data_IF_444867942068
#
_entry.id   IF_444867942068
#
_cell.length_a   1.000
_cell.length_b   1.000
_cell.length_c   1.000
_cell.angle_alpha   90.00
_cell.angle_beta   90.00
_cell.angle_gamma   90.00
#
_symmetry.space_group_name_H-M   'P 1'
#
loop_
_entity.id
_entity.type
_entity.pdbx_description
1 polymer ?
#
# COMPACT_ATOMS: atom_id res chain seq x y z
N UNK A 1 -29.93 1.12 26.02
CA UNK A 1 -29.44 1.29 24.84
C UNK A 1 -29.76 2.68 24.30
N UNK A 2 -29.27 3.67 25.23
CA UNK A 2 -29.20 5.65 24.71
C UNK A 2 -27.92 5.99 25.21
N UNK A 3 -26.58 5.63 25.19
CA UNK A 3 -25.86 6.43 25.76
C UNK A 3 -24.04 6.54 24.75
N UNK A 4 -24.64 6.38 23.34
CA UNK A 4 -23.39 5.68 22.74
C UNK A 4 -23.27 6.38 21.58
N UNK A 5 -24.26 7.91 21.17
CA UNK A 5 -23.63 8.59 19.93
C UNK A 5 -23.70 9.86 20.23
N UNK A 6 -22.40 10.43 21.30
CA UNK A 6 -22.00 11.44 21.43
C UNK A 6 -20.61 11.25 21.75
N UNK A 7 -20.01 10.03 21.61
CA UNK A 7 -18.43 9.35 22.32
C UNK A 7 -18.11 10.35 20.43
N UNK A 8 -17.02 11.24 20.75
CA UNK A 8 -16.02 11.30 19.05
C UNK A 8 -15.70 10.33 19.07
N UNK A 9 -15.59 9.72 17.71
CA UNK A 9 -14.68 8.72 17.10
C UNK A 9 -13.22 8.67 17.79
N UNK A 10 -13.12 7.41 18.00
CA UNK A 10 -11.44 7.03 18.30
C UNK A 10 -10.51 7.49 17.72
N UNK A 11 -9.01 8.24 17.97
CA UNK A 11 -8.44 8.17 17.24
C UNK A 11 -7.48 6.90 16.93
N UNK A 12 -6.90 7.01 15.17
CA UNK A 12 -6.51 5.69 14.59
C UNK A 12 -5.60 4.92 15.25
N UNK A 13 -5.00 5.20 15.80
CA UNK A 13 -3.86 4.63 16.73
C UNK A 13 -4.98 3.39 17.76
N UNK A 14 -6.23 3.66 18.45
CA UNK A 14 -7.29 2.82 19.37
C UNK A 14 -7.82 2.13 18.47
N UNK A 15 -8.04 2.75 16.72
CA UNK A 15 -9.15 2.16 16.06
C UNK A 15 -7.84 0.96 15.34
N UNK A 16 -6.63 0.96 15.81
CA UNK A 16 -6.09 0.14 14.78
C UNK A 16 -5.47 -0.98 16.18
N UNK A 17 -5.53 -0.83 17.06
CA UNK A 17 -5.26 -2.21 18.45
C UNK A 17 -6.89 -2.70 18.84
N UNK A 18 -7.53 -2.10 18.23
CA UNK A 18 -9.10 -2.53 18.88
C UNK A 18 -10.12 -3.07 17.58
N UNK A 19 -9.35 -2.86 16.30
CA UNK A 19 -10.01 -3.38 15.31
C UNK A 19 -10.46 -4.64 14.94
N UNK A 20 -11.34 -5.37 14.11
CA UNK A 20 -11.07 -6.90 14.11
C UNK A 20 -11.96 -7.87 15.11
N UNK A 21 -12.51 -6.85 16.11
CA UNK A 21 -12.88 -7.63 17.09
C UNK A 21 -14.07 -8.36 16.77
N UNK A 22 -13.88 -9.74 16.96
CA UNK A 22 -15.49 -10.75 16.59
C UNK A 22 -16.34 -10.31 17.93
N UNK A 23 -17.35 -10.36 17.79
CA UNK A 23 -18.44 -9.86 18.57
C UNK A 23 -18.91 -11.44 19.51
N UNK A 24 -19.12 -11.37 20.69
CA UNK A 24 -19.09 -12.74 21.30
C UNK A 24 -18.22 -13.63 21.82
N UNK A 25 -17.31 -12.66 21.09
CA UNK A 25 -15.13 -14.02 21.14
C UNK A 25 -14.76 -12.93 22.32
N UNK A 26 -14.27 -13.83 24.26
CA UNK A 26 -13.55 -12.65 24.80
C UNK A 26 -12.49 -13.00 24.61
N UNK A 27 -11.80 -13.60 23.32
CA UNK A 27 -9.96 -13.42 23.74
C UNK A 27 -9.86 -12.40 23.11
N UNK A 28 -8.13 -11.73 23.80
CA UNK A 28 -7.33 -10.69 24.11
C UNK A 28 -6.90 -10.96 22.43
N UNK A 29 -6.22 -11.85 21.91
CA UNK A 29 -4.96 -11.96 20.80
C UNK A 29 -6.66 -12.05 19.79
N UNK A 30 -6.07 -11.76 18.17
CA UNK A 30 -6.83 -12.23 17.23
C UNK A 30 -7.10 -14.26 17.50
N UNK A 31 -8.34 -14.05 16.97
CA UNK A 31 -8.49 -15.49 17.05
C UNK A 31 -8.13 -15.96 15.35
N UNK A 32 -7.71 -17.09 14.96
CA UNK A 32 -7.25 -18.23 14.22
C UNK A 32 -8.58 -19.56 13.44
N UNK A 33 -8.85 -18.98 12.53
CA UNK A 33 -9.83 -20.16 12.06
C UNK A 33 -9.16 -20.58 10.92
N UNK A 34 -8.34 -21.69 10.97
CA UNK A 34 -7.18 -22.16 10.59
C UNK A 34 -8.15 -23.63 9.19
N UNK A 35 -9.74 -23.41 9.70
CA UNK A 35 -10.58 -24.18 8.93
C UNK A 35 -10.89 -23.87 7.10
N UNK A 36 -10.87 -24.79 6.26
CA UNK A 36 -11.11 -24.39 4.79
C UNK A 36 -12.92 -24.56 4.90
N UNK A 37 -13.39 -25.20 4.99
CA UNK A 37 -14.66 -25.71 5.35
C UNK A 37 -15.63 -25.86 6.84
N UNK A 38 -16.91 -25.88 6.48
CA UNK A 38 -17.87 -25.17 7.90
C UNK A 38 -18.76 -26.31 7.28
N UNK A 39 -19.63 -26.86 8.41
CA UNK A 39 -20.45 -27.26 8.58
C UNK A 39 -21.99 -26.48 7.88
N UNK A 40 -22.80 -26.99 6.95
CA UNK A 40 -24.29 -25.96 7.07
C UNK A 40 -25.19 -26.83 7.69
N UNK A 41 -26.49 -25.86 8.36
CA UNK A 41 -27.30 -26.46 9.27
C UNK A 41 -28.31 -27.01 8.31
N UNK A 42 -28.60 -26.25 7.30
CA UNK A 42 -29.24 -26.53 6.52
C UNK A 42 -29.15 -25.75 4.72
N UNK A 43 -29.72 -26.75 3.92
CA UNK A 43 -29.68 -26.39 2.61
C UNK A 43 -29.89 -25.06 2.23
N UNK A 44 -30.66 -24.76 2.78
CA UNK A 44 -31.40 -23.12 2.45
C UNK A 44 -30.41 -21.76 3.48
N UNK A 45 -29.91 -22.35 4.62
CA UNK A 45 -28.65 -21.55 4.83
C UNK A 45 -27.57 -22.06 3.84
N UNK A 46 -26.83 -22.99 3.72
CA UNK A 46 -25.96 -23.06 1.92
C UNK A 46 -25.86 -22.22 1.10
N UNK A 47 -27.25 -22.35 0.73
CA UNK A 47 -27.56 -21.75 -0.46
C UNK A 47 -27.70 -19.67 -0.45
N UNK A 48 -27.81 -19.44 0.89
CA UNK A 48 -28.11 -18.08 1.50
C UNK A 48 -26.48 -17.58 1.52
N UNK A 49 -25.70 -18.60 1.88
CA UNK A 49 -24.27 -18.50 2.50
C UNK A 49 -22.94 -18.24 1.02
N UNK A 50 -23.83 -18.99 -0.11
CA UNK A 50 -23.14 -19.33 -1.29
C UNK A 50 -23.12 -18.07 -2.20
N UNK A 51 -24.57 -17.03 -1.98
CA UNK A 51 -24.68 -15.93 -2.42
C UNK A 51 -24.16 -14.51 -1.52
N UNK A 52 -23.59 -14.87 -0.66
CA UNK A 52 -23.03 -13.71 0.67
C UNK A 52 -22.02 -13.42 0.13
N UNK A 53 -21.38 -12.40 0.10
CA UNK A 53 -20.49 -11.07 -0.31
C UNK A 53 -19.30 -11.74 1.20
N UNK A 54 -20.17 -11.79 2.39
CA UNK A 54 -19.87 -11.80 3.97
C UNK A 54 -20.03 -13.08 4.52
N UNK A 55 -20.49 -14.09 3.72
CA UNK A 55 -20.27 -15.53 4.37
C UNK A 55 -18.73 -16.06 4.85
N UNK A 56 -18.73 -16.24 6.47
CA UNK A 56 -17.25 -16.17 6.92
C UNK A 56 -17.33 -17.49 7.10
N UNK A 57 -18.15 -18.36 7.30
CA UNK A 57 -18.10 -19.66 7.81
C UNK A 57 -19.34 -20.73 6.53
N UNK A 58 -18.75 -20.76 5.34
CA UNK A 58 -19.30 -21.28 4.02
C UNK A 58 -17.75 -22.38 3.68
N UNK A 59 -17.19 -21.36 2.63
CA UNK A 59 -15.84 -22.02 2.45
C UNK A 59 -14.60 -20.71 2.53
N UNK A 60 -13.29 -21.15 2.96
CA UNK A 60 -12.85 -20.01 3.00
C UNK A 60 -12.19 -19.05 1.70
N UNK A 61 -12.09 -19.67 0.68
CA UNK A 61 -12.27 -18.69 -0.51
C UNK A 61 -13.54 -17.67 -0.51
N UNK A 62 -14.43 -18.08 0.05
CA UNK A 62 -15.62 -17.00 -0.04
C UNK A 62 -15.33 -15.92 1.19
N UNK A 63 -15.00 -16.58 2.77
CA UNK A 63 -15.03 -15.74 3.35
C UNK A 63 -14.61 -17.02 4.71
N UNK A 64 -13.99 -15.84 5.49
CA UNK A 64 -12.93 -16.81 6.79
C UNK A 64 -13.51 -15.76 8.30
N UNK A 65 -13.67 -16.36 9.23
CA UNK A 65 -13.91 -15.11 10.34
C UNK A 65 -12.37 -14.39 10.72
N UNK A 66 -11.38 -15.18 10.30
CA UNK A 66 -9.65 -14.55 10.71
C UNK A 66 -9.78 -13.22 9.42
N UNK A 67 -10.10 -13.65 8.32
CA UNK A 67 -9.82 -12.97 7.02
C UNK A 67 -11.04 -11.73 7.53
N UNK A 68 -11.98 -12.20 7.59
CA UNK A 68 -13.52 -10.73 7.36
C UNK A 68 -12.67 -9.59 8.99
N UNK A 69 -12.18 -10.73 10.07
CA UNK A 69 -11.84 -9.78 11.23
C UNK A 69 -10.55 -8.58 10.83
N UNK A 70 -9.79 -9.07 9.77
CA UNK A 70 -9.16 -8.06 9.35
C UNK A 70 -9.67 -7.04 8.37
N UNK A 71 -10.10 -7.56 7.76
CA UNK A 71 -10.89 -6.73 6.72
C UNK A 71 -12.29 -5.76 7.03
N UNK A 72 -12.41 -5.89 8.48
CA UNK A 72 -13.15 -5.16 8.82
C UNK A 72 -12.28 -4.25 9.80
N UNK A 73 -11.33 -4.85 10.43
CA UNK A 73 -10.00 -3.69 11.19
C UNK A 73 -9.26 -2.60 9.62
N UNK A 74 -9.32 -2.70 8.79
CA UNK A 74 -8.95 -1.83 7.56
C UNK A 74 -9.99 -1.22 7.00
N UNK A 75 -11.11 -1.81 7.40
CA UNK A 75 -12.06 -0.78 6.98
C UNK A 75 -12.40 0.32 7.70
N UNK A 76 -12.32 -0.11 9.02
CA UNK A 76 -12.50 0.70 10.15
C UNK A 76 -11.48 1.94 10.18
N UNK A 77 -10.20 1.33 9.96
CA UNK A 77 -9.20 2.22 9.71
C UNK A 77 -8.71 3.25 8.61
N UNK A 78 -9.51 2.75 7.52
CA UNK A 78 -10.17 3.72 6.87
C UNK A 78 -11.21 4.60 6.17
N UNK A 79 -11.94 4.28 7.30
CA UNK A 79 -13.13 5.15 7.85
C UNK A 79 -14.03 4.42 5.96
N UNK A 80 -14.11 3.05 5.60
CA UNK A 80 -14.02 2.67 4.22
C UNK A 80 -15.55 1.74 5.10
N UNK A 81 -16.71 1.48 3.87
CA UNK A 81 -17.83 0.77 4.22
C UNK A 81 -17.70 -0.30 4.77
N UNK A 82 -16.92 -1.26 3.37
CA UNK A 82 -16.01 -2.48 3.55
C UNK A 82 -14.62 -2.04 2.69
N UNK A 83 -14.22 -3.55 3.18
CA UNK A 83 -12.98 -4.24 2.89
C UNK A 83 -12.87 -5.62 2.19
N UNK A 84 -11.58 -5.76 1.48
CA UNK A 84 -11.72 -7.01 0.51
C UNK A 84 -10.57 -7.19 0.77
N UNK A 85 -10.18 -8.04 1.49
CA UNK A 85 -8.55 -8.97 1.38
C UNK A 85 -7.75 -9.99 0.32
N UNK A 86 -7.19 -10.36 -0.02
CA UNK A 86 -6.30 -10.70 -0.88
C UNK A 86 -4.77 -11.04 -0.59
N UNK A 87 -4.58 -12.27 -1.45
CA UNK A 87 -3.11 -12.93 -1.47
C UNK A 87 -1.89 -12.59 -1.22
N UNK A 88 -2.30 -11.13 -2.08
CA UNK A 88 -1.11 -9.97 -2.24
C UNK A 88 -1.87 -8.63 -2.76
N UNK A 89 -0.72 -7.42 -2.64
CA UNK A 89 -0.69 -6.64 -3.21
C UNK A 89 -1.16 -6.38 -4.47
N UNK A 90 -0.07 -7.08 -5.32
CA UNK A 90 -0.46 -7.55 -7.05
C UNK A 90 -1.64 -8.00 -6.94
N UNK A 91 -2.58 -9.15 -5.92
CA UNK A 91 -3.88 -9.43 -6.15
C UNK A 91 -4.51 -8.46 -5.84
N UNK A 92 -4.70 -7.65 -5.23
CA UNK A 92 -5.31 -6.86 -5.20
C UNK A 92 -5.18 -5.46 -5.92
N UNK A 93 -4.40 -5.27 -6.64
CA UNK A 93 -4.07 -4.53 -7.44
C UNK A 93 -5.14 -4.97 -9.48
N UNK A 94 -5.12 -6.23 -9.08
CA UNK A 94 -4.81 -7.10 -10.20
C UNK A 94 -6.90 -7.35 -9.81
N UNK A 95 -7.07 -7.62 -9.25
CA UNK A 95 -8.51 -7.21 -8.61
C UNK A 95 -9.47 -6.40 -8.56
N UNK A 96 -8.64 -4.98 -9.03
CA UNK A 96 -9.01 -3.70 -9.09
C UNK A 96 -9.63 -3.14 -10.80
N UNK A 97 -8.19 -3.98 -11.08
CA UNK A 97 -7.99 -3.66 -12.52
C UNK A 97 -9.05 -4.45 -13.34
N UNK A 98 -8.71 -6.05 -13.36
CA UNK A 98 -9.24 -6.68 -13.86
C UNK A 98 -10.93 -7.03 -13.37
N UNK A 99 -11.49 -6.76 -11.98
CA UNK A 99 -12.67 -6.94 -11.46
C UNK A 99 -13.62 -5.77 -11.92
N UNK A 100 -13.16 -4.47 -12.67
CA UNK A 100 -13.76 -3.43 -12.77
C UNK A 100 -13.83 -3.06 -14.52
N UNK A 101 -12.44 -3.80 -14.80
CA UNK A 101 -12.72 -2.99 -16.30
C UNK A 101 -12.53 -4.36 -17.23
N UNK A 102 -13.37 -4.09 -18.23
CA UNK A 102 -13.55 -5.32 -19.69
C UNK A 102 -13.07 -4.49 -20.75
N UNK A 103 -12.64 -5.42 -21.88
CA UNK A 103 -12.50 -5.28 -23.48
C UNK A 103 -13.27 -3.69 -23.61
N UNK A 104 -12.26 -3.28 -24.34
CA UNK A 104 -12.78 -1.66 -24.99
C UNK A 104 -12.49 -0.18 -23.92
N UNK A 105 -13.05 -0.62 -22.56
CA UNK A 105 -12.12 0.41 -21.59
C UNK A 105 -10.97 0.58 -21.33
N UNK A 106 -10.99 1.74 -20.75
CA UNK A 106 -9.35 2.91 -20.46
C UNK A 106 -9.15 3.02 -19.24
N UNK A 107 -7.74 2.73 -19.02
CA UNK A 107 -7.56 3.42 -17.70
C UNK A 107 -6.31 4.29 -17.84
N UNK A 108 -6.72 5.14 -16.47
CA UNK A 108 -5.77 6.41 -16.47
C UNK A 108 -4.46 5.98 -15.24
N UNK A 109 -3.44 5.86 -15.29
CA UNK A 109 -2.74 5.48 -14.42
C UNK A 109 -1.50 6.27 -14.07
N UNK A 110 -0.73 6.62 -13.22
CA UNK A 110 0.47 7.23 -12.83
C UNK A 110 2.05 6.03 -13.54
N UNK A 111 2.47 7.05 -14.13
CA UNK A 111 4.26 6.53 -14.37
C UNK A 111 4.91 6.17 -13.33
N UNK A 112 4.61 7.37 -12.25
CA UNK A 112 5.66 6.68 -11.03
C UNK A 112 4.82 5.88 -10.22
N UNK A 113 4.81 4.54 -10.23
CA UNK A 113 4.35 3.51 -9.52
C UNK A 113 5.18 2.30 -8.76
N UNK A 114 4.78 1.39 -8.45
CA UNK A 114 5.41 0.03 -8.49
C UNK A 114 5.33 -0.45 -9.52
N UNK A 115 6.89 -1.49 -9.47
CA UNK A 115 7.06 -1.62 -11.00
C UNK A 115 6.19 -2.93 -11.51
N UNK A 116 5.59 -3.67 -10.35
CA UNK A 116 4.70 -4.97 -10.78
C UNK A 116 3.66 -4.14 -11.40
N UNK A 117 2.94 -2.62 -10.92
CA UNK A 117 1.69 -2.03 -11.20
C UNK A 117 2.11 -2.24 -12.98
N UNK A 118 2.90 -1.27 -13.14
CA UNK A 118 3.27 -0.76 -14.32
C UNK A 118 3.48 -1.88 -15.37
N UNK A 119 3.87 -2.60 -15.05
CA UNK A 119 4.17 -4.53 -16.00
C UNK A 119 2.74 -5.07 -15.83
N UNK A 120 1.84 -4.80 -15.02
CA UNK A 120 0.53 -5.55 -15.13
C UNK A 120 -0.26 -4.61 -16.17
N UNK A 121 -0.04 -3.06 -16.44
CA UNK A 121 -0.77 -2.07 -16.72
C UNK A 121 -0.55 -2.26 -18.28
N UNK A 122 0.83 -2.34 -18.88
CA UNK A 122 1.58 -2.27 -19.70
C UNK A 122 1.84 -3.22 -20.62
N UNK A 123 1.84 -4.44 -19.86
CA UNK A 123 1.88 -5.94 -20.49
C UNK A 123 0.82 -7.03 -20.07
N UNK A 124 0.43 -6.54 -19.36
CA UNK A 124 -0.94 -7.76 -19.57
C UNK A 124 -2.60 -6.96 -19.63
N UNK A 125 -2.85 -5.94 -19.07
CA UNK A 125 -4.64 -4.90 -19.99
C UNK A 125 -4.12 -5.19 -21.24
N UNK A 126 -3.09 -4.64 -22.22
CA UNK A 126 -3.33 -5.09 -23.52
C UNK A 126 -4.18 -6.33 -24.24
N UNK A 127 -3.66 -7.57 -23.27
CA UNK A 127 -3.93 -8.69 -23.63
C UNK A 127 -5.12 -9.07 -23.41
N UNK A 128 -5.96 -7.94 -22.74
CA UNK A 128 -7.52 -8.20 -22.31
C UNK A 128 -8.22 -7.18 -22.67
N UNK A 129 -7.76 -6.26 -23.65
CA UNK A 129 -8.26 -5.73 -24.50
C UNK A 129 -8.39 -4.28 -23.51
N UNK A 130 -7.87 -3.89 -22.53
CA UNK A 130 -8.15 -2.63 -22.12
C UNK A 130 -6.81 -1.84 -22.17
N UNK A 131 -6.96 -0.76 -22.69
CA UNK A 131 -6.37 0.20 -23.19
C UNK A 131 -5.63 1.49 -21.73
N UNK A 132 -4.46 1.74 -22.29
CA UNK A 132 -3.57 2.37 -20.76
C UNK A 132 -3.49 3.49 -21.35
N UNK A 133 -3.34 4.85 -20.55
CA UNK A 133 -2.82 6.17 -20.55
C UNK A 133 -1.88 6.29 -19.26
N UNK A 134 -0.76 6.79 -19.26
CA UNK A 134 0.22 6.75 -18.11
C UNK A 134 0.24 8.54 -18.24
N UNK A 135 0.03 8.93 -16.90
CA UNK A 135 0.21 10.20 -16.90
C UNK A 135 1.39 10.45 -16.00
N UNK A 136 2.11 11.93 -15.57
CA UNK A 136 3.07 12.55 -14.62
C UNK A 136 2.07 12.65 -13.21
N UNK A 137 2.24 11.54 -12.04
CA UNK A 137 1.16 12.04 -11.42
C UNK A 137 1.13 13.22 -10.20
N UNK A 138 2.75 13.75 -10.40
CA UNK A 138 3.28 15.06 -9.71
C UNK A 138 2.52 16.34 -10.53
N UNK A 139 2.09 15.85 -12.16
CA UNK A 139 1.61 17.00 -12.59
C UNK A 139 0.29 17.34 -12.40
N UNK A 140 0.11 19.19 -11.57
CA UNK A 140 -1.31 19.06 -11.62
C UNK A 140 -2.23 19.12 -12.85
N UNK A 141 -3.54 18.20 -12.55
CA UNK A 141 -4.38 18.09 -13.84
C UNK A 141 -4.30 17.06 -14.84
N UNK A 142 -3.01 16.13 -14.78
CA UNK A 142 -2.55 15.43 -15.47
C UNK A 142 -3.24 14.36 -15.49
N UNK A 143 -4.12 13.84 -14.50
CA UNK A 143 -5.18 12.58 -14.38
C UNK A 143 -6.29 13.33 -15.16
N UNK A 144 -6.99 14.53 -14.68
CA UNK A 144 -7.86 15.10 -15.38
C UNK A 144 -8.07 14.59 -16.74
N UNK A 145 -7.31 15.46 -17.38
CA UNK A 145 -7.02 15.74 -19.01
C UNK A 145 -6.52 14.08 -19.72
N UNK A 146 -6.41 13.47 -18.75
CA UNK A 146 -6.07 12.36 -19.75
C UNK A 146 -7.70 11.02 -19.61
N UNK A 147 -8.37 11.86 -18.86
CA UNK A 147 -9.85 10.98 -18.90
C UNK A 147 -10.77 10.89 -20.15
N UNK A 148 -10.72 10.06 -20.86
CA UNK A 148 -11.77 10.05 -22.06
C UNK A 148 -13.16 9.61 -21.77
N UNK A 149 -13.84 10.50 -21.57
CA UNK A 149 -15.42 10.50 -21.63
C UNK A 149 -16.18 9.61 -21.59
N UNK A 150 -17.01 8.63 -20.86
CA UNK A 150 -17.49 7.45 -21.01
C UNK A 150 -16.74 5.86 -21.68
N UNK A 151 -15.78 6.14 -21.90
CA UNK A 151 -14.42 5.15 -21.90
C UNK A 151 -13.73 4.85 -20.60
N UNK A 152 -13.28 5.73 -19.94
CA UNK A 152 -12.24 5.79 -19.33
C UNK A 152 -13.28 5.17 -17.88
N UNK A 153 -13.01 3.61 -17.37
CA UNK A 153 -13.60 3.09 -16.67
C UNK A 153 -12.61 3.41 -15.25
N UNK A 154 -11.34 3.45 -15.18
CA UNK A 154 -10.23 3.66 -13.53
C UNK A 154 -9.80 4.57 -13.64
N UNK A 155 -9.17 5.28 -12.79
CA UNK A 155 -8.00 6.33 -12.48
C UNK A 155 -7.28 5.46 -11.46
N UNK A 156 -5.96 5.37 -11.39
CA UNK A 156 -5.37 4.41 -10.77
C UNK A 156 -4.02 5.22 -10.44
N UNK A 157 -3.89 5.73 -9.12
CA UNK A 157 -2.43 6.23 -8.42
C UNK A 157 -1.89 5.82 -7.10
N UNK A 158 -1.23 6.08 -7.13
CA UNK A 158 -0.22 5.92 -5.94
C UNK A 158 0.58 6.66 -5.24
N UNK A 159 0.58 6.88 -4.39
CA UNK A 159 1.17 7.69 -3.17
C UNK A 159 1.26 8.01 -1.93
N UNK A 160 2.29 7.95 -1.27
CA UNK A 160 3.90 8.19 -1.91
C UNK A 160 4.16 6.89 -2.62
N UNK A 161 4.76 7.72 -3.79
CA UNK A 161 5.19 6.48 -4.95
C UNK A 161 6.50 5.77 -4.71
N UNK A 162 6.38 4.51 -4.79
CA UNK A 162 7.45 3.78 -4.96
C UNK A 162 8.43 3.87 -6.11
N UNK A 163 9.73 3.72 -6.15
CA UNK A 163 10.73 4.19 -4.77
C UNK A 163 10.75 5.78 -4.39
N UNK A 164 10.42 6.73 -4.88
CA UNK A 164 10.96 7.63 -5.13
C UNK A 164 10.21 8.91 -4.05
N UNK A 165 8.86 8.27 -3.49
CA UNK A 165 8.18 9.65 -2.68
C UNK A 165 7.42 10.20 -3.20
N UNK A 166 6.75 10.50 -4.63
CA UNK A 166 6.49 11.55 -5.35
C UNK A 166 5.18 11.46 -4.64
N UNK A 167 4.49 12.22 -4.72
CA UNK A 167 3.08 12.35 -3.47
C UNK A 167 2.19 12.64 -5.07
N UNK A 168 0.51 13.02 -5.14
CA UNK A 168 -0.44 12.56 -5.67
C UNK A 168 -1.64 13.53 -5.13
N UNK A 169 -1.82 14.74 -5.53
CA UNK A 169 -2.97 15.87 -4.60
C UNK A 169 -3.94 14.61 -5.09
N UNK A 170 -4.56 14.45 -3.87
CA UNK A 170 -5.78 13.53 -3.15
C UNK A 170 -6.70 14.08 -3.38
N UNK A 171 -7.24 15.33 -3.39
CA UNK A 171 -8.19 16.05 -4.00
C UNK A 171 -8.75 16.27 -5.00
N UNK A 172 -7.49 16.35 -6.26
CA UNK A 172 -7.55 16.34 -7.54
C UNK A 172 -8.20 15.20 -8.22
N UNK A 173 -7.63 13.58 -7.51
CA UNK A 173 -8.18 12.25 -7.56
C UNK A 173 -9.36 12.17 -6.91
N UNK A 174 -9.88 12.85 -6.40
CA UNK A 174 -11.17 12.66 -5.53
C UNK A 174 -12.45 13.65 -6.50
N UNK A 175 -11.77 14.70 -6.95
CA UNK A 175 -12.52 15.60 -8.13
C UNK A 175 -12.99 14.73 -8.97
N UNK A 176 -12.25 13.77 -9.74
CA UNK A 176 -12.67 13.11 -11.05
C UNK A 176 -14.15 12.86 -11.24
N UNK A 177 -14.39 13.17 -11.86
CA UNK A 177 -15.79 12.54 -12.61
C UNK A 177 -16.24 11.33 -13.77
N UNK A 178 -16.94 10.53 -13.41
CA UNK A 178 -17.43 9.38 -14.39
C UNK A 178 -16.16 7.79 -13.94
N UNK A 179 -15.17 7.64 -14.18
CA UNK A 179 -14.49 6.72 -13.49
C UNK A 179 -14.21 6.66 -11.87
N UNK A 180 -14.04 5.53 -11.74
CA UNK A 180 -13.51 4.85 -10.19
C UNK A 180 -12.57 5.02 -10.05
N UNK A 181 -12.12 6.16 -8.96
CA UNK A 181 -10.81 6.29 -8.53
C UNK A 181 -10.19 5.59 -7.64
N UNK A 182 -9.27 4.70 -7.54
CA UNK A 182 -8.13 3.98 -6.64
C UNK A 182 -7.01 4.80 -6.42
N UNK A 183 -6.44 4.65 -5.23
CA UNK A 183 -5.47 4.89 -4.66
C UNK A 183 -4.74 3.81 -3.94
N UNK A 184 -3.55 3.40 -4.41
CA UNK A 184 -2.37 2.54 -3.79
C UNK A 184 -1.77 3.47 -2.65
N UNK A 185 -1.98 3.29 -1.34
CA UNK A 185 -1.79 4.33 0.13
C UNK A 185 -0.81 3.07 0.60
N UNK A 186 -0.39 2.38 0.04
CA UNK A 186 0.50 1.14 0.48
C UNK A 186 1.74 1.95 1.48
N UNK A 187 2.57 2.56 1.14
CA UNK A 187 3.18 3.54 1.86
C UNK A 187 2.96 4.35 2.96
N UNK A 188 1.96 5.39 2.74
CA UNK A 188 1.07 5.89 3.61
C UNK A 188 0.88 5.10 4.86
N UNK A 189 0.32 3.86 4.80
CA UNK A 189 -1.07 3.27 5.61
C UNK A 189 -1.99 3.85 5.75
N UNK A 190 -3.21 3.50 6.61
CA UNK A 190 -4.53 4.24 6.91
C UNK A 190 -4.07 5.37 8.26
N UNK A 191 -2.80 5.29 8.86
CA UNK A 191 -2.21 6.39 9.83
C UNK A 191 -1.62 7.56 9.05
N UNK A 192 -1.18 7.29 7.67
CA UNK A 192 -0.83 8.18 7.43
C UNK A 192 -1.79 9.37 6.11
N UNK A 193 -2.67 8.50 5.77
CA UNK A 193 -3.53 9.30 5.56
C UNK A 193 -4.72 8.20 4.99
N UNK A 194 -6.11 8.87 4.46
CA UNK A 194 -7.30 8.14 4.47
C UNK A 194 -7.62 8.80 3.13
N UNK A 195 -7.35 7.98 1.71
CA UNK A 195 -7.75 8.44 0.38
C UNK A 195 -9.35 8.77 0.51
N UNK A 196 -10.40 7.88 1.41
CA UNK A 196 -11.33 8.00 0.40
C UNK A 196 -12.05 9.41 1.63
N UNK A 197 -11.64 9.88 2.46
CA UNK A 197 -11.63 11.32 3.07
C UNK A 197 -11.37 12.48 1.91
N UNK A 198 -10.96 12.41 1.03
CA UNK A 198 -10.66 13.11 -0.25
C UNK A 198 -11.69 12.97 -1.33
N UNK A 199 -12.79 12.37 -1.16
CA UNK A 199 -13.85 11.34 -2.31
C UNK A 199 -12.80 10.53 -3.23
N UNK A 200 -11.87 9.67 -3.11
CA UNK A 200 -11.20 8.87 -3.49
C UNK A 200 -12.20 7.77 -3.20
N UNK A 201 -13.11 6.54 -4.29
CA UNK A 201 -13.71 6.00 -3.94
C UNK A 201 -13.30 4.12 -3.13
N UNK A 202 -11.86 3.98 -4.08
CA UNK A 202 -10.93 2.96 -3.43
C UNK A 202 -9.70 3.14 -2.82
N UNK A 203 -9.38 2.36 -1.91
CA UNK A 203 -7.86 2.52 -1.61
C UNK A 203 -7.56 0.98 -1.10
N UNK A 204 -6.13 0.78 -1.87
CA UNK A 204 -5.97 -0.15 -1.71
C UNK A 204 -4.30 -0.26 -0.74
N UNK A 205 -4.34 -1.43 -0.35
CA UNK A 205 -2.51 -1.99 0.24
C UNK A 205 -2.19 -2.96 -0.21
N UNK A 206 -0.99 -3.01 -0.12
CA UNK A 206 -0.12 -4.33 0.34
C UNK A 206 0.13 -4.47 1.75
N UNK A 207 -0.70 -5.38 2.52
CA UNK A 207 -0.63 -5.48 3.69
C UNK A 207 0.59 -6.23 4.35
N UNK A 208 1.02 -6.53 3.35
CA UNK A 208 2.34 -7.11 3.18
C UNK A 208 3.41 -6.45 3.89
N UNK A 209 3.68 -4.62 3.75
CA UNK A 209 4.26 -3.67 4.23
C UNK A 209 4.33 -3.69 5.43
N UNK A 210 4.00 -2.33 5.63
CA UNK A 210 3.95 -1.81 7.36
C UNK A 210 2.83 -1.97 8.06
N UNK A 211 1.78 -3.00 7.10
CA UNK A 211 0.79 -2.88 8.14
C UNK A 211 0.86 -4.54 8.59
N UNK A 212 1.42 -5.54 8.44
CA UNK A 212 1.97 -6.76 9.05
C UNK A 212 2.96 -6.39 9.76
N UNK A 213 3.83 -6.11 9.00
CA UNK A 213 4.86 -4.85 9.43
C UNK A 213 5.91 -6.09 10.41
N UNK A 214 6.32 -7.15 9.83
CA UNK A 214 6.85 -8.29 10.48
C UNK A 214 7.81 -9.44 9.72
N UNK A 215 7.75 -9.02 8.20
CA UNK A 215 8.43 -9.55 6.80
C UNK A 215 7.48 -11.15 6.85
N UNK A 216 6.24 -11.23 7.35
CA UNK A 216 6.20 -12.94 7.80
C UNK A 216 4.89 -12.76 7.08
N UNK A 217 4.25 -12.30 6.80
CA UNK A 217 2.86 -12.35 5.49
C UNK A 217 2.91 -12.08 4.37
N UNK A 218 2.00 -12.54 3.09
CA UNK A 218 2.30 -12.23 1.93
C UNK A 218 0.38 -11.60 2.24
N UNK A 219 -0.15 -10.21 1.80
CA UNK A 219 -1.19 -9.86 1.95
C UNK A 219 -0.98 -8.53 1.33
N UNK A 220 -3.16 -8.24 0.42
CA UNK A 220 -3.10 -7.55 -0.18
C UNK A 220 -4.55 -7.01 0.42
N UNK A 221 -5.26 -6.02 0.53
CA UNK A 221 -6.22 -5.22 0.62
C UNK A 221 -7.11 -4.26 -0.12
N UNK A 222 -7.98 -4.37 -0.34
CA UNK A 222 -9.00 -3.15 -1.03
C UNK A 222 -9.91 -2.67 -0.02
N UNK A 223 -10.40 -1.25 0.37
CA UNK A 223 -11.46 -0.92 1.03
C UNK A 223 -11.91 0.34 0.26
N UNK A 224 -13.08 0.74 0.62
CA UNK A 224 -13.99 1.64 0.00
C UNK A 224 -15.43 1.44 0.16
N UNK A 225 -16.53 1.53 -1.02
CA UNK A 225 -17.65 1.61 -1.31
C UNK A 225 -18.18 0.69 -1.00
N UNK A 226 -19.07 -0.08 -0.50
CA UNK A 226 -19.78 -1.60 -0.19
C UNK A 226 -19.87 -2.26 -1.50
N UNK A 227 -20.85 -1.87 -2.19
CA UNK A 227 -21.38 -1.80 -3.89
C UNK A 227 -19.70 -2.41 -4.81
N UNK A 228 -18.89 -1.42 -4.65
CA UNK A 228 -17.48 -1.61 -5.40
C UNK A 228 -16.62 -2.69 -4.40
N UNK A 229 -16.94 -3.29 -3.23
CA UNK A 229 -16.25 -4.27 -2.66
C UNK A 229 -17.34 -5.50 -3.07
N UNK A 230 -18.21 -5.58 -2.96
CA UNK A 230 -19.19 -6.68 -3.14
C UNK A 230 -19.00 -7.06 -4.75
N UNK A 231 -18.66 -6.30 -5.84
CA UNK A 231 -18.42 -6.51 -6.98
C UNK A 231 -17.07 -7.04 -7.32
N UNK A 232 -15.66 -6.59 -6.17
CA UNK A 232 -14.61 -7.28 -6.33
C UNK A 232 -14.47 -8.73 -5.83
N UNK A 233 -15.50 -9.00 -4.48
CA UNK A 233 -15.45 -9.97 -3.78
C UNK A 233 -15.81 -11.34 -5.21
N UNK A 234 -16.76 -10.96 -5.85
CA UNK A 234 -17.06 -11.45 -6.95
C UNK A 234 -16.13 -12.04 -7.37
N UNK A 235 -15.49 -11.22 -8.35
CA UNK A 235 -14.34 -11.39 -9.33
C UNK A 235 -12.94 -12.25 -8.50
N UNK A 236 -13.07 -11.60 -6.94
CA UNK A 236 -11.72 -12.87 -6.14
C UNK A 236 -12.17 -14.09 -5.84
N UNK A 237 -13.21 -14.37 -5.90
CA UNK A 237 -13.50 -15.66 -6.12
C UNK A 237 -13.01 -16.86 -6.99
N UNK A 238 -13.44 -15.95 -8.02
CA UNK A 238 -13.42 -16.49 -9.42
C UNK A 238 -11.69 -16.38 -9.80
N UNK A 239 -10.90 -15.71 -9.75
CA UNK A 239 -9.74 -15.31 -9.72
C UNK A 239 -8.34 -16.23 -8.84
N UNK A 240 -9.20 -16.68 -7.82
CA UNK A 240 -8.34 -16.91 -6.65
C UNK A 240 -7.67 -16.67 -5.64
N UNK A 241 -7.31 -15.72 -5.84
CA UNK A 241 -6.40 -14.44 -4.98
C UNK A 241 -6.62 -14.32 -3.75
N UNK A 242 -7.49 -15.25 -2.85
CA UNK A 242 -7.75 -15.44 -1.98
C UNK A 242 -7.05 -14.91 -0.53
N UNK A 243 -7.09 -14.51 0.62
CA UNK A 243 -5.76 -14.28 1.58
C UNK A 243 -6.34 -15.82 2.38
N UNK A 244 -4.70 -15.84 2.99
CA UNK A 244 -5.04 -16.79 3.70
C UNK A 244 -5.69 -16.11 5.29
N UNK A 245 -6.21 -17.36 5.60
CA UNK A 245 -6.07 -16.97 7.28
C UNK A 245 -4.93 -16.80 8.12
N UNK A 246 -3.87 -17.68 8.00
CA UNK A 246 -2.48 -17.47 8.73
C UNK A 246 -2.40 -15.77 8.38
N UNK A 247 -1.73 -15.59 7.07
CA UNK A 247 -1.70 -14.19 6.68
C UNK A 247 -2.53 -13.08 7.15
N UNK A 248 -3.65 -12.93 7.15
CA UNK A 248 -4.89 -12.03 7.90
C UNK A 248 -4.72 -11.94 9.20
N UNK A 249 -4.42 -13.18 10.19
CA UNK A 249 -4.06 -13.30 11.14
C UNK A 249 -2.57 -12.38 11.93
N UNK A 250 -1.97 -12.65 10.62
CA UNK A 250 -0.58 -11.76 11.21
C UNK A 250 -0.66 -9.92 10.61
N UNK A 251 -1.24 -10.10 9.49
CA UNK A 251 -2.05 -8.98 9.49
C UNK A 251 -2.96 -8.00 10.53
N UNK A 252 -3.57 -8.56 11.27
CA UNK A 252 -4.36 -7.84 12.45
C UNK A 252 -3.78 -7.77 13.48
N UNK A 253 -2.70 -8.56 13.74
CA UNK A 253 -1.61 -8.77 14.59
C UNK A 253 -0.76 -7.36 14.47
N UNK A 254 -0.05 -7.08 12.94
CA UNK A 254 0.51 -6.13 12.81
C UNK A 254 -0.04 -4.42 12.69
N UNK A 255 -1.36 -4.77 12.78
CA UNK A 255 -2.00 -3.36 12.48
C UNK A 255 -2.21 -2.85 14.15
N UNK A 256 -2.07 -3.97 15.14
CA UNK A 256 -2.25 -3.70 17.06
C UNK A 256 -1.09 -2.61 17.00
N UNK A 257 0.35 -2.79 16.53
CA UNK A 257 1.43 -2.44 16.54
C UNK A 257 1.50 -0.92 15.93
N UNK A 258 0.81 -1.07 14.59
CA UNK A 258 1.65 -0.28 14.01
C UNK A 258 1.87 1.50 13.78
N UNK A 259 1.47 1.94 14.69
CA UNK A 259 1.19 3.71 15.01
C UNK A 259 2.54 3.81 15.43
N UNK A 260 3.03 3.12 16.76
CA UNK A 260 4.35 3.08 17.55
C UNK A 260 5.66 2.14 16.57
N UNK A 261 4.86 1.70 15.85
CA UNK A 261 6.71 1.49 14.65
C UNK A 261 6.46 2.57 13.17
N UNK A 262 5.55 3.16 12.99
CA UNK A 262 5.95 4.24 12.08
C UNK A 262 6.05 5.61 12.55
N UNK A 263 5.81 5.60 13.95
CA UNK A 263 6.59 6.63 14.45
C UNK A 263 8.29 6.53 14.96
N UNK A 264 8.15 5.46 15.34
CA UNK A 264 9.85 5.17 15.55
C UNK A 264 10.37 5.34 13.81
N UNK A 265 10.00 4.61 12.97
CA UNK A 265 10.53 4.11 11.44
C UNK A 265 10.83 5.96 11.07
N UNK A 266 9.61 6.69 11.50
CA UNK A 266 9.48 7.88 10.18
C UNK A 266 10.90 8.91 11.06
N UNK A 267 10.89 8.57 12.30
CA UNK A 267 12.02 9.29 13.66
C UNK A 267 13.26 9.11 12.68
N UNK A 268 13.49 7.83 13.03
CA UNK A 268 14.70 7.20 12.20
C UNK A 268 15.03 7.82 10.57
N UNK A 269 14.00 7.88 9.82
CA UNK A 269 14.40 7.93 8.41
C UNK A 269 14.40 9.34 8.21
N UNK A 270 13.71 10.57 8.90
CA UNK A 270 14.58 11.85 8.87
C UNK A 270 15.40 12.19 9.14
N UNK A 271 16.07 11.26 10.61
CA UNK A 271 17.21 11.29 10.83
C UNK A 271 18.49 11.19 10.05
N UNK A 272 18.10 10.08 9.28
CA UNK A 272 19.39 9.31 8.47
C UNK A 272 18.71 10.66 6.79
N UNK A 273 17.68 10.68 6.76
CA UNK A 273 17.85 11.87 5.52
C UNK A 273 18.30 13.08 6.06
N UNK A 274 18.29 13.44 7.10
CA UNK A 274 19.06 15.08 7.45
C UNK A 274 20.55 14.39 7.60
N UNK A 275 21.25 13.65 7.95
CA UNK A 275 22.44 13.33 7.97
C UNK A 275 23.30 12.89 6.56
N UNK A 276 22.36 12.33 5.05
CA UNK A 276 22.48 12.05 3.96
C UNK A 276 22.51 13.51 3.43
N UNK A 277 21.22 14.44 3.74
CA UNK A 277 21.57 15.62 3.05
C UNK A 277 22.72 16.90 3.27
N UNK A 278 23.40 16.49 3.97
CA UNK A 278 24.60 17.00 4.51
C UNK A 278 25.77 16.23 4.23
N UNK A 279 25.73 15.00 3.09
CA UNK A 279 26.80 14.73 2.82
C UNK A 279 27.47 15.00 1.36
N UNK A 280 28.42 15.10 1.33
CA UNK A 280 29.09 15.14 -0.31
C UNK A 280 28.62 14.34 -1.55
N UNK A 281 29.00 12.88 -1.30
CA UNK A 281 28.77 11.83 -2.11
C UNK A 281 27.17 11.76 -2.51
N UNK A 282 25.95 12.91 -1.73
CA UNK A 282 24.62 12.68 -2.06
C UNK A 282 24.20 13.25 -3.01
N UNK A 283 23.71 13.41 -3.80
CA UNK A 283 23.21 14.73 -5.26
C UNK A 283 21.79 15.01 -4.32
N UNK A 284 20.82 14.15 -3.84
CA UNK A 284 19.53 14.25 -3.13
C UNK A 284 19.16 13.19 -2.52
N UNK A 285 18.41 14.03 -1.75
CA UNK A 285 17.54 12.89 -0.56
C UNK A 285 16.24 13.30 -0.66
N UNK A 286 15.34 12.10 -0.49
CA UNK A 286 13.50 12.29 -0.30
C UNK A 286 13.32 11.63 0.06
N UNK A 287 12.35 12.57 1.20
CA UNK A 287 11.39 11.82 2.44
C UNK A 287 10.45 12.96 2.49
N UNK A 288 8.76 13.05 2.41
CA UNK A 288 8.04 14.09 1.85
C UNK A 288 7.88 15.27 3.87
N UNK A 289 8.99 14.29 4.62
CA UNK A 289 8.99 15.19 5.65
C UNK A 289 10.27 15.96 5.94
N UNK A 290 10.96 16.73 5.17
CA UNK A 290 12.43 17.00 4.51
C UNK A 290 11.45 17.74 3.83
N UNK A 291 12.31 19.49 3.97
CA UNK A 291 11.69 20.63 3.59
C UNK A 291 12.48 20.95 1.85
N UNK A 292 13.74 19.66 1.52
CA UNK A 292 14.11 19.84 -0.15
C UNK A 292 13.39 18.84 -0.34
N UNK A 293 12.32 18.42 0.03
CA UNK A 293 11.12 17.22 -1.06
C UNK A 293 10.39 18.07 -2.02
N UNK A 294 10.44 17.92 -3.40
CA UNK A 294 9.75 18.31 -4.25
C UNK A 294 8.49 18.85 -3.72
N UNK A 295 7.72 18.26 -2.67
CA UNK A 295 6.22 18.24 -2.75
C UNK A 295 6.04 18.41 -1.54
N UNK A 296 6.75 18.72 -0.42
CA UNK A 296 6.79 19.49 0.95
C UNK A 296 5.54 19.70 1.16
N UNK A 297 5.16 20.90 0.53
CA UNK A 297 4.18 21.83 0.71
C UNK A 297 2.77 20.94 0.97
N UNK A 298 2.50 20.07 -0.53
CA UNK A 298 1.49 18.84 -0.30
C UNK A 298 1.71 17.71 0.66
N UNK A 299 2.61 17.35 1.15
CA UNK A 299 2.70 16.35 2.27
C UNK A 299 2.48 17.31 3.47
N UNK A 300 2.70 18.21 3.62
CA UNK A 300 2.41 18.79 4.92
C UNK A 300 0.57 19.15 5.12
N UNK A 301 0.37 19.25 4.12
CA UNK A 301 -1.29 19.79 3.95
C UNK A 301 -2.25 18.46 3.63
N UNK A 302 -1.74 17.06 3.27
CA UNK A 302 -2.58 16.21 3.19
C UNK A 302 -2.22 14.77 3.93
N UNK A 303 -0.66 14.70 4.40
CA UNK A 303 -0.57 13.70 5.27
C UNK A 303 -0.06 14.28 7.14
N UNK A 304 -0.54 13.05 7.78
CA UNK A 304 -0.27 12.97 9.59
C UNK A 304 0.94 12.53 9.33
N UNK A 305 1.07 11.48 8.89
CA UNK A 305 2.97 10.93 8.79
C UNK A 305 3.26 10.03 7.31
N UNK A 306 4.87 9.65 7.21
CA UNK A 306 5.22 9.04 6.36
C UNK A 306 5.61 7.72 6.29
N UNK A 307 5.53 6.96 7.14
CA UNK A 307 6.60 6.10 7.54
C UNK A 307 7.83 6.22 7.44
N UNK A 308 8.94 4.64 7.29
CA UNK A 308 10.11 4.88 7.40
C UNK A 308 10.67 4.96 6.36
N UNK A 309 10.18 5.18 5.02
CA UNK A 309 11.10 4.68 3.77
C UNK A 309 11.34 6.42 3.16
N UNK A 310 12.86 6.07 2.29
CA UNK A 310 13.52 7.36 2.01
C UNK A 310 14.10 6.60 0.76
N UNK A 311 14.48 8.02 -0.07
CA UNK A 311 15.20 7.27 -1.44
C UNK A 311 16.49 8.35 -1.18
N UNK A 312 17.42 7.96 -1.50
CA UNK A 312 18.41 8.81 -2.19
C UNK A 312 19.46 8.87 -3.48
N UNK A 313 20.25 9.29 -4.29
CA UNK A 313 21.28 9.44 -4.90
C UNK A 313 22.21 9.66 -4.65
N UNK A 314 23.44 8.97 -5.32
CA UNK A 314 24.83 8.89 -5.17
C UNK A 314 26.00 9.18 -6.13
N UNK A 315 26.36 10.32 -5.77
CA UNK A 315 26.92 11.03 -7.14
C UNK A 315 27.81 10.18 -8.24
N UNK A 316 28.21 8.97 -7.30
CA UNK A 316 28.87 7.78 -8.31
C UNK A 316 28.06 6.76 -8.79
N UNK A 317 26.80 7.05 -9.16
CA UNK A 317 26.29 6.22 -10.37
C UNK A 317 25.89 5.08 -9.56
N UNK A 318 25.67 3.92 -10.74
CA UNK A 318 25.13 2.44 -10.56
C UNK A 318 26.17 1.68 -9.69
N UNK A 319 28.13 2.37 -10.04
CA UNK A 319 28.42 1.71 -9.19
C UNK A 319 28.81 2.36 -7.78
N UNK A 320 28.30 3.41 -7.49
CA UNK A 320 28.37 4.06 -5.62
C UNK A 320 27.14 3.39 -4.92
N UNK A 321 26.02 3.06 -5.62
CA UNK A 321 24.58 2.49 -5.72
C UNK A 321 24.86 0.96 -5.13
N UNK A 322 25.90 0.23 -5.94
CA UNK A 322 26.11 -1.30 -5.56
C UNK A 322 27.00 -0.78 -4.36
N UNK A 323 28.36 -0.27 -4.36
CA UNK A 323 29.18 -0.19 -3.09
C UNK A 323 28.79 -0.08 -1.67
N UNK A 324 27.31 0.84 -1.58
CA UNK A 324 26.73 1.37 -0.69
C UNK A 324 25.88 0.15 -0.04
N UNK A 325 25.05 -0.40 -1.13
CA UNK A 325 24.21 -1.57 -0.66
C UNK A 325 25.36 -2.94 -0.08
N UNK A 326 26.44 -3.12 -0.85
CA UNK A 326 27.07 -4.22 -0.31
C UNK A 326 27.82 -3.65 0.99
N UNK A 327 28.12 -2.85 1.55
CA UNK A 327 29.10 -2.20 2.36
C UNK A 327 28.16 -1.82 3.93
N UNK A 328 27.21 -1.87 3.72
CA UNK A 328 26.03 -1.86 5.17
C UNK A 328 26.08 -3.01 6.01
N UNK A 329 26.20 -2.96 6.85
CA UNK A 329 26.45 -4.13 8.36
C UNK A 329 25.33 -4.14 9.16
N UNK A 330 24.74 -3.02 9.55
CA UNK A 330 23.67 -3.07 10.44
C UNK A 330 22.16 -3.56 9.74
N UNK A 331 21.76 -2.77 8.80
CA UNK A 331 21.20 -2.61 7.20
C UNK A 331 20.97 -3.73 6.64
N UNK A 332 20.33 -4.11 6.07
CA UNK A 332 20.31 -5.52 5.61
C UNK A 332 19.80 -5.17 3.68
N UNK A 333 20.71 -5.53 2.78
CA UNK A 333 20.57 -5.81 1.51
C UNK A 333 18.88 -6.87 1.08
N UNK A 334 17.97 -6.09 1.13
CA UNK A 334 16.57 -6.93 0.74
C UNK A 334 15.70 -6.10 0.18
N UNK A 335 15.22 -6.39 -0.23
CA UNK A 335 13.36 -6.13 -1.14
C UNK A 335 12.99 -6.00 -0.12
N UNK A 336 11.25 -5.38 -0.03
CA UNK A 336 10.41 -4.79 0.37
C UNK A 336 10.75 -3.66 1.01
N UNK A 337 9.83 -3.17 2.08
CA UNK A 337 9.72 -2.14 3.31
C UNK A 337 8.84 -2.43 4.30
N UNK A 338 9.29 -1.93 5.33
CA UNK A 338 8.16 -1.35 6.30
C UNK A 338 7.87 -2.63 7.89
N UNK A 339 9.38 -3.42 7.24
CA UNK A 339 9.39 -4.23 8.52
C UNK A 339 9.92 -3.92 9.60
N UNK A 340 10.35 -4.71 10.80
CA UNK A 340 11.43 -4.22 11.70
C UNK A 340 13.28 -3.96 11.64
N UNK A 341 13.54 -4.80 10.60
CA UNK A 341 14.75 -5.00 10.23
C UNK A 341 14.89 -3.64 9.42
N UNK A 342 16.30 -2.22 9.13
CA UNK A 342 16.45 -1.30 8.31
C UNK A 342 17.01 -2.28 7.18
N UNK A 343 15.55 -2.09 5.93
CA UNK A 343 16.33 -2.54 4.68
C UNK A 343 16.83 -1.63 3.60
N UNK A 344 17.86 -1.75 2.83
CA UNK A 344 17.93 -0.99 1.48
C UNK A 344 18.61 -1.44 0.43
N UNK A 345 18.05 -1.00 -0.79
CA UNK A 345 17.96 -1.32 -1.94
C UNK A 345 17.75 -0.79 -3.20
N UNK A 346 18.66 -1.08 -4.38
CA UNK A 346 19.08 -0.62 -5.35
C UNK A 346 18.20 -0.66 -6.29
N UNK A 347 16.96 0.34 -6.65
CA UNK A 347 15.75 0.00 -7.20
C UNK A 347 15.79 -0.44 -8.74
N UNK A 348 17.39 0.06 -9.42
CA UNK A 348 17.02 0.10 -10.80
C UNK A 348 17.99 -1.72 -10.70
N UNK A 349 18.82 -2.27 -10.18
CA UNK A 349 18.85 -3.70 -10.50
C UNK A 349 18.32 -4.60 -9.41
N UNK A 350 16.78 -4.06 -9.05
CA UNK A 350 16.27 -5.19 -8.01
C UNK A 350 14.55 -5.08 -8.51
N UNK A 351 14.48 -4.11 -7.55
CA UNK A 351 12.64 -3.95 -7.56
C UNK A 351 12.26 -3.36 -9.07
N UNK A 352 13.01 -2.33 -9.66
CA UNK A 352 12.99 -2.09 -10.95
C UNK A 352 13.36 -2.91 -12.31
N UNK A 353 14.49 -3.76 -12.04
CA UNK A 353 14.97 -4.53 -12.84
C UNK A 353 14.27 -4.84 -14.05
N UNK A 354 12.80 -5.05 -14.13
CA UNK A 354 12.22 -5.38 -15.33
C UNK A 354 11.79 -3.91 -16.44
N UNK A 355 12.32 -3.09 -15.54
CA UNK A 355 11.92 -1.69 -16.90
C UNK A 355 13.17 -1.75 -17.82
N UNK A 356 13.05 -0.97 -19.01
CA UNK A 356 14.08 -0.29 -19.64
C UNK A 356 14.54 0.48 -19.28
N UNK A 357 16.13 0.95 -19.54
CA UNK A 357 17.07 2.36 -19.55
C UNK A 357 15.62 3.40 -19.43
N UNK A 358 15.20 3.78 -20.43
CA UNK A 358 14.05 4.88 -20.58
C UNK A 358 12.67 4.53 -20.08
N UNK A 359 12.45 3.49 -19.68
CA UNK A 359 11.23 3.59 -18.63
C UNK A 359 11.66 4.04 -16.96
N UNK A 360 13.40 3.91 -16.80
CA UNK A 360 13.93 4.03 -15.61
C UNK A 360 14.16 5.42 -15.67
N UNK A 361 14.26 6.14 -16.86
CA UNK A 361 14.35 7.25 -16.65
C UNK A 361 13.19 8.29 -16.73
N UNK A 362 12.35 7.35 -17.45
CA UNK A 362 10.86 8.10 -17.12
C UNK A 362 10.04 8.03 -15.85
N UNK A 363 10.41 7.05 -15.29
CA UNK A 363 10.40 6.56 -13.44
C UNK A 363 10.63 7.77 -12.74
N UNK A 364 12.15 8.55 -13.29
CA UNK A 364 12.95 9.44 -12.42
C UNK A 364 14.37 8.27 -11.12
N UNK A 365 14.20 6.99 -11.77
CA UNK A 365 15.26 6.52 -11.56
C UNK A 365 16.10 6.60 -12.12
N UNK A 366 17.60 6.98 -11.47
CA UNK A 366 18.42 7.07 -11.43
C UNK A 366 19.38 6.12 -11.00
N UNK A 367 20.78 5.89 -11.86
CA UNK A 367 21.26 4.97 -11.92
C UNK A 367 22.13 4.73 -10.37
N UNK A 368 22.16 5.72 -9.49
CA UNK A 368 22.93 5.98 -8.19
C UNK A 368 21.59 5.98 -7.21
N UNK A 369 20.41 6.12 -7.84
CA UNK A 369 19.40 5.67 -6.56
C UNK A 369 19.14 4.60 -5.81
N UNK A 370 19.22 5.25 -4.39
CA UNK A 370 18.89 3.75 -3.45
C UNK A 370 18.07 4.31 -2.79
N UNK A 371 17.16 3.33 -2.56
CA UNK A 371 15.83 3.36 -1.45
C UNK A 371 16.10 2.48 -0.20
N UNK A 372 15.64 3.59 0.85
CA UNK A 372 15.93 2.74 2.13
C UNK A 372 14.72 2.38 2.74
N UNK A 373 14.29 1.38 3.81
CA UNK A 373 13.02 1.68 4.57
C UNK A 373 13.74 1.34 5.98
N UNK A 374 13.56 1.89 7.02
CA UNK A 374 13.89 2.36 8.28
C UNK A 374 12.73 1.04 9.10
N UNK A 375 13.69 0.55 9.76
CA UNK A 375 13.24 -0.40 10.76
C UNK A 375 12.87 0.37 12.43
N UNK A 376 13.24 -0.74 12.88
CA UNK A 376 13.18 -0.39 14.96
C UNK A 376 14.70 -0.49 15.29
N UNK A 377 15.51 -0.32 14.75
CA UNK A 377 16.70 -0.58 15.08
C UNK A 377 16.82 1.09 15.88
N UNK A 378 17.72 1.28 16.69
CA UNK A 378 18.42 2.42 17.52
C UNK A 378 18.82 3.37 16.55
N UNK A 379 18.29 4.75 16.31
CA UNK A 379 18.07 5.38 15.07
C UNK A 379 19.84 6.09 15.14
N UNK A 380 20.56 6.56 16.40
CA UNK A 380 22.15 6.79 15.95
C UNK A 380 22.32 5.36 15.38
N UNK A 381 22.50 4.11 15.77
CA UNK A 381 23.21 3.25 15.25
C UNK A 381 22.91 3.28 13.51
N UNK A 382 21.30 2.91 13.04
CA UNK A 382 20.97 3.13 11.95
C UNK A 382 21.89 4.23 10.74
N UNK A 383 22.15 5.61 11.81
CA UNK A 383 22.99 6.29 11.11
C UNK A 383 24.24 6.55 11.19
N UNK A 384 24.73 5.51 11.84
CA UNK A 384 26.31 5.23 11.81
C UNK A 384 27.27 4.36 10.85
N UNK A 385 25.70 3.28 10.95
CA UNK A 385 26.02 2.43 10.00
C UNK A 385 26.01 3.08 8.10
N UNK A 386 24.83 4.12 8.03
CA UNK A 386 24.68 4.46 6.34
C UNK A 386 26.19 5.09 6.31
N UNK A 387 26.11 6.17 7.23
CA UNK A 387 27.53 7.31 7.32
C UNK A 387 28.98 6.23 6.53
N UNK A 388 28.92 4.85 7.64
CA UNK A 388 30.29 4.57 7.38
C UNK A 388 30.54 4.39 6.05
N UNK A 389 28.87 3.29 5.35
CA UNK A 389 28.69 2.87 4.10
C UNK A 389 29.44 3.67 3.24
N UNK A 390 29.27 5.19 3.05
CA UNK A 390 29.56 5.96 2.18
C UNK A 390 30.92 6.43 2.23
N UNK A 391 31.73 6.15 3.29
CA UNK A 391 33.31 6.18 3.31
C UNK A 391 33.39 7.46 3.84
#
# INVERSE_FOLDING_TARGET
MAADSERPAPHPDTTAVRGGRTPGIRAMAPVLWASTTFEIDTLADGERMAHSSRASKFYSRHGNPTINAFEEAVAALEGAEAARAFASGMGAITGVVLGLCSKGDHVVAQRQAYGGTTQLLAGVCPRFGIDVTFVDGTEPGAFMRAVIPGRTMLVLAETPANPLLDLVDLEEIGSIKGPITAVDSTLATPLGVQPLSFGVQLVIHSATKAMAGHNDATLGVVAGERDLIDALWGFAVLQGACASPFDAMNGLRGLRTLGPRLRQQEQTAIAVGRALESHAAVNWVRHPRLESHPQFALGQRQYTQFGGVLAFELAGGAAAGARFVESVRLCRPATSMGGPETLVTHPASTTHAGLTPDELVAAGITPGTVRMSCGLEHTADVVADVLAALG
#
